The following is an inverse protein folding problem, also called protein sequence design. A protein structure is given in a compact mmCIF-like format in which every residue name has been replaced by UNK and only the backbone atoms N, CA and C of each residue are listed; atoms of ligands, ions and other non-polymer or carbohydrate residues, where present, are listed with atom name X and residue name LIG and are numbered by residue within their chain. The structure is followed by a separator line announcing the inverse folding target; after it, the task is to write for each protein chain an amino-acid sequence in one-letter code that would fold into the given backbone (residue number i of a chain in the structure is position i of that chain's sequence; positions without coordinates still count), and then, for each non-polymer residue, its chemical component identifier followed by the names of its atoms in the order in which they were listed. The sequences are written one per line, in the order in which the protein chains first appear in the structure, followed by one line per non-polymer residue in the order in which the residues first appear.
data_IF_997150989018
#
_entry.id   IF_997150989018
#
_cell.length_a   1.000
_cell.length_b   1.000
_cell.length_c   1.000
_cell.angle_alpha   90.00
_cell.angle_beta   90.00
_cell.angle_gamma   90.00
#
_symmetry.space_group_name_H-M   'P 1'
#
loop_
_entity.id
_entity.type
_entity.pdbx_description
1 polymer ?
#
# COMPACT_ATOMS: atom_id res chain seq x y z
N UNK A 1 -7.48 -8.58 88.17
CA UNK A 1 -8.29 -9.41 86.82
C UNK A 1 -8.61 -10.38 86.89
N UNK A 2 -9.39 -11.23 86.66
CA UNK A 2 -9.99 -12.55 86.57
C UNK A 2 -8.81 -13.23 85.21
N UNK A 3 -8.77 -14.57 85.06
CA UNK A 3 -8.77 -15.16 83.99
C UNK A 3 -9.36 -14.87 82.21
N UNK A 4 -10.69 -14.61 82.80
CA UNK A 4 -11.42 -14.40 81.54
C UNK A 4 -11.23 -13.02 81.11
N UNK A 5 -10.87 -11.97 81.62
CA UNK A 5 -10.68 -10.69 81.82
C UNK A 5 -9.49 -10.19 81.38
N UNK A 6 -8.37 -11.13 81.69
CA UNK A 6 -7.11 -11.14 81.45
C UNK A 6 -7.07 -11.61 79.84
N UNK A 7 -7.82 -12.69 79.43
CA UNK A 7 -7.69 -13.37 78.41
C UNK A 7 -8.52 -12.34 77.16
N UNK A 8 -9.59 -11.82 77.64
CA UNK A 8 -10.17 -10.49 76.65
C UNK A 8 -9.26 -9.55 76.16
N UNK A 9 -8.41 -8.83 77.08
CA UNK A 9 -7.56 -8.02 77.48
C UNK A 9 -6.01 -8.44 76.34
N UNK A 10 -5.56 -9.34 76.77
CA UNK A 10 -4.37 -10.02 75.77
C UNK A 10 -4.71 -10.35 74.12
N UNK A 11 -6.07 -10.55 73.87
CA UNK A 11 -6.82 -11.04 72.74
C UNK A 11 -7.01 -9.64 72.11
N UNK A 12 -7.57 -8.59 72.43
CA UNK A 12 -7.86 -7.28 72.02
C UNK A 12 -6.14 -6.47 71.80
N UNK A 13 -5.07 -6.60 72.58
CA UNK A 13 -4.16 -6.12 72.17
C UNK A 13 -2.95 -6.69 73.40
N UNK A 14 -2.32 -7.78 72.49
CA UNK A 14 -1.03 -8.97 73.13
C UNK A 14 0.30 -7.88 73.80
N UNK A 15 0.44 -6.76 73.19
CA UNK A 15 0.98 -5.96 73.77
C UNK A 15 0.60 -4.77 75.22
N UNK A 16 -0.92 -4.84 75.23
CA UNK A 16 -1.27 -3.96 76.18
C UNK A 16 -0.44 -4.22 77.75
N UNK A 17 0.22 -3.42 78.25
CA UNK A 17 0.64 -3.15 79.39
C UNK A 17 -0.36 -2.47 80.83
N UNK A 18 -1.51 -2.91 81.48
CA UNK A 18 -1.32 -2.17 82.53
C UNK A 18 -1.13 -3.06 83.76
N UNK A 19 -0.88 -2.49 85.03
CA UNK A 19 -0.91 -3.14 86.47
C UNK A 19 -1.17 -4.20 86.94
N UNK A 20 -2.46 -4.15 86.47
CA UNK A 20 -3.65 -5.20 86.91
C UNK A 20 -3.20 -6.27 86.37
N UNK A 21 -3.31 -6.32 84.74
CA UNK A 21 -2.97 -7.42 84.18
C UNK A 21 -1.51 -7.85 83.82
N UNK A 22 -0.65 -6.95 84.04
CA UNK A 22 0.75 -7.76 84.29
C UNK A 22 0.46 -8.13 85.76
N UNK A 23 0.13 -8.44 86.77
CA UNK A 23 0.35 -8.84 88.42
C UNK A 23 -0.32 -10.19 87.92
N UNK A 24 -1.38 -10.18 87.20
CA UNK A 24 -2.08 -11.27 86.58
C UNK A 24 -1.44 -12.50 86.28
N UNK A 25 -0.80 -11.95 84.50
CA UNK A 25 0.27 -12.63 84.36
C UNK A 25 1.66 -13.66 84.79
N UNK A 26 1.71 -12.52 85.70
CA UNK A 26 3.04 -12.90 86.50
C UNK A 26 2.23 -14.09 87.91
N UNK A 27 1.35 -14.16 87.97
CA UNK A 27 0.71 -14.87 88.89
C UNK A 27 -0.04 -16.48 88.33
N UNK A 28 -0.20 -16.10 86.63
CA UNK A 28 -1.13 -17.32 86.09
C UNK A 28 -0.45 -17.92 84.74
N UNK A 29 0.75 -18.69 85.00
CA UNK A 29 0.88 -19.23 84.37
C UNK A 29 0.57 -19.90 82.86
N UNK A 30 -1.32 -19.87 82.67
CA UNK A 30 -1.72 -20.34 81.58
C UNK A 30 -1.94 -18.94 81.17
N UNK A 31 -2.44 -17.88 81.54
CA UNK A 31 -2.51 -16.48 81.21
C UNK A 31 -1.53 -15.92 80.28
N UNK A 32 0.32 -16.19 80.92
CA UNK A 32 1.34 -16.10 80.28
C UNK A 32 1.20 -16.62 79.15
N UNK A 33 1.11 -17.69 79.12
CA UNK A 33 1.23 -18.26 77.99
C UNK A 33 0.48 -17.83 76.52
N UNK A 34 -0.57 -18.15 77.17
CA UNK A 34 -1.88 -17.17 76.31
C UNK A 34 -1.58 -16.03 75.66
N UNK A 35 -0.89 -15.12 76.80
CA UNK A 35 -0.22 -13.68 76.04
C UNK A 35 1.20 -14.01 75.08
N UNK A 36 1.82 -14.70 75.05
CA UNK A 36 3.16 -15.17 74.38
C UNK A 36 2.20 -15.97 73.12
N UNK A 37 1.34 -16.63 73.17
CA UNK A 37 1.16 -17.59 71.77
C UNK A 37 0.26 -15.99 70.85
N UNK A 38 -0.38 -15.42 71.65
CA UNK A 38 -0.97 -14.34 70.91
C UNK A 38 -0.16 -12.95 69.79
N UNK A 39 0.94 -12.80 71.13
CA UNK A 39 2.48 -11.77 70.48
C UNK A 39 2.86 -12.63 69.06
N UNK A 40 3.31 -13.81 69.31
CA UNK A 40 3.80 -15.00 67.98
C UNK A 40 2.71 -14.95 66.90
N UNK A 41 1.55 -14.75 67.11
CA UNK A 41 0.24 -14.40 66.22
C UNK A 41 0.46 -13.23 65.66
N UNK A 42 0.59 -12.16 65.92
CA UNK A 42 0.68 -11.03 66.15
C UNK A 42 1.83 -10.92 64.93
N UNK A 43 3.09 -11.01 65.53
CA UNK A 43 4.31 -10.97 64.97
C UNK A 43 4.29 -11.88 63.50
N UNK A 44 3.45 -13.43 63.62
CA UNK A 44 3.33 -13.62 61.90
C UNK A 44 2.25 -12.72 60.78
N UNK A 45 1.13 -11.98 61.33
CA UNK A 45 -0.02 -11.04 60.46
C UNK A 45 0.89 -9.84 60.25
N UNK A 46 2.22 -9.37 60.88
CA UNK A 46 2.19 -8.18 61.19
C UNK A 46 3.63 -8.61 59.61
N UNK A 47 4.34 -9.72 59.71
CA UNK A 47 5.46 -10.13 58.82
C UNK A 47 4.06 -10.54 57.39
N UNK A 48 3.37 -11.34 57.33
CA UNK A 48 2.46 -11.20 56.31
C UNK A 48 2.06 -10.41 55.63
N UNK A 49 1.80 -8.90 56.10
CA UNK A 49 1.62 -8.07 55.94
C UNK A 49 2.05 -6.87 55.03
N UNK A 50 3.68 -7.22 55.56
CA UNK A 50 5.07 -6.54 55.30
C UNK A 50 5.54 -7.23 54.06
N UNK A 51 5.15 -8.22 53.81
CA UNK A 51 5.57 -9.24 52.67
C UNK A 51 4.62 -10.02 52.06
N UNK A 52 3.73 -9.74 51.08
CA UNK A 52 2.52 -10.05 50.86
C UNK A 52 3.19 -11.23 49.77
N UNK A 53 2.45 -12.23 49.84
CA UNK A 53 2.74 -13.70 49.03
C UNK A 53 2.64 -12.61 47.67
N UNK A 54 4.03 -12.31 46.81
CA UNK A 54 4.03 -12.25 45.68
C UNK A 54 3.75 -13.30 44.90
N UNK A 55 1.89 -13.07 44.52
CA UNK A 55 0.97 -14.14 43.69
C UNK A 55 2.16 -13.81 42.44
N UNK A 56 2.89 -14.91 41.85
CA UNK A 56 3.74 -15.01 40.98
C UNK A 56 2.75 -15.18 39.78
N UNK A 57 2.34 -14.11 39.30
CA UNK A 57 1.83 -14.15 38.19
C UNK A 57 2.40 -14.89 36.51
N UNK A 58 2.24 -16.59 36.90
CA UNK A 58 2.94 -17.24 35.74
C UNK A 58 2.64 -16.13 34.55
N UNK A 59 3.10 -15.47 34.26
CA UNK A 59 3.34 -14.91 32.85
C UNK A 59 3.33 -16.04 31.83
N UNK A 60 1.73 -16.17 31.56
CA UNK A 60 2.06 -17.57 30.76
C UNK A 60 3.02 -16.55 29.28
N UNK A 61 4.04 -17.86 28.88
CA UNK A 61 4.55 -17.20 28.07
C UNK A 61 3.63 -17.79 26.81
N UNK A 62 3.33 -16.59 25.89
CA UNK A 62 2.32 -16.78 24.85
C UNK A 62 3.10 -17.55 23.85
N UNK A 63 2.62 -18.65 23.41
CA UNK A 63 2.90 -19.72 23.00
C UNK A 63 3.65 -19.66 21.58
N UNK A 64 4.95 -19.80 21.73
CA UNK A 64 5.91 -19.33 20.58
C UNK A 64 4.98 -19.93 19.25
N UNK A 65 4.08 -20.43 19.03
CA UNK A 65 3.03 -20.56 17.98
C UNK A 65 2.80 -19.41 17.41
N UNK A 66 2.41 -18.35 18.19
CA UNK A 66 1.65 -17.31 18.18
C UNK A 66 2.57 -16.41 17.41
N UNK A 67 3.96 -16.51 17.18
CA UNK A 67 5.18 -15.27 16.89
C UNK A 67 5.34 -16.07 15.80
N UNK A 68 5.19 -17.29 15.63
CA UNK A 68 5.47 -18.15 14.05
C UNK A 68 4.09 -18.05 13.24
N UNK A 69 2.83 -17.76 13.84
CA UNK A 69 1.83 -17.34 13.02
C UNK A 69 1.22 -16.02 12.40
N UNK A 70 2.00 -14.92 13.39
CA UNK A 70 2.38 -13.88 13.11
C UNK A 70 3.01 -13.74 11.94
N UNK A 71 4.06 -14.34 11.62
CA UNK A 71 5.66 -13.95 11.18
C UNK A 71 4.73 -14.65 9.83
N UNK A 72 4.26 -15.94 9.89
CA UNK A 72 3.71 -17.03 8.53
C UNK A 72 2.71 -15.80 7.65
N UNK A 73 1.92 -15.12 8.68
CA UNK A 73 0.74 -14.28 7.78
C UNK A 73 1.03 -12.91 7.11
N UNK A 74 2.33 -12.84 7.93
CA UNK A 74 3.22 -11.56 7.19
C UNK A 74 3.93 -11.87 5.77
N UNK A 75 4.39 -12.84 5.88
CA UNK A 75 4.93 -13.30 4.86
C UNK A 75 4.05 -13.87 3.63
N UNK A 76 2.93 -14.49 3.82
CA UNK A 76 1.58 -14.74 3.25
C UNK A 76 1.23 -13.42 2.74
N UNK A 77 0.91 -12.34 3.39
CA UNK A 77 0.00 -10.87 2.79
C UNK A 77 1.22 -10.75 2.01
N UNK A 78 2.90 -10.38 2.42
CA UNK A 78 3.67 -10.11 1.61
C UNK A 78 3.70 -10.81 0.11
N UNK A 79 3.65 -12.20 0.21
CA UNK A 79 3.76 -13.15 -1.34
C UNK A 79 2.41 -13.04 -2.45
N UNK A 80 1.55 -12.51 -1.50
CA UNK A 80 0.25 -12.53 -2.13
C UNK A 80 0.18 -10.78 -2.82
N UNK A 81 0.69 -9.84 -2.03
CA UNK A 81 0.52 -8.53 -2.56
C UNK A 81 1.72 -8.22 -3.71
N UNK A 82 2.71 -9.27 -3.80
CA UNK A 82 3.86 -9.43 -4.44
C UNK A 82 3.04 -10.25 -5.98
N UNK A 83 2.35 -11.10 -5.78
CA UNK A 83 1.75 -11.43 -6.65
C UNK A 83 0.58 -10.56 -7.72
N UNK A 84 -0.22 -10.89 -6.29
CA UNK A 84 -1.28 -9.18 -6.60
C UNK A 84 -0.64 -8.16 -7.88
N UNK A 85 0.29 -7.68 -7.60
CA UNK A 85 1.74 -6.61 -7.99
C UNK A 85 2.28 -6.99 -9.84
N UNK A 86 2.56 -8.51 -9.27
CA UNK A 86 2.97 -9.22 -10.62
C UNK A 86 2.11 -9.30 -11.19
N UNK A 87 0.58 -10.15 -11.14
CA UNK A 87 -0.57 -10.24 -12.31
C UNK A 87 -1.24 -8.87 -12.17
N UNK A 88 -0.92 -7.97 -11.55
CA UNK A 88 -1.54 -6.61 -12.12
C UNK A 88 -1.39 -6.80 -13.51
N UNK A 89 -2.32 -6.54 -14.41
CA UNK A 89 -2.43 -6.19 -16.14
C UNK A 89 -1.56 -5.10 -15.57
N UNK A 90 -0.43 -4.41 -16.15
CA UNK A 90 0.13 -3.22 -16.27
C UNK A 90 -0.80 -3.04 -17.37
N UNK A 91 -2.04 -1.74 -16.85
CA UNK A 91 -2.58 -1.04 -17.31
C UNK A 91 -2.08 -0.71 -18.86
N UNK A 92 -2.57 -1.77 -19.88
CA UNK A 92 -1.66 -1.68 -20.86
C UNK A 92 -1.72 -0.77 -21.47
N UNK A 93 -0.78 -0.55 -22.17
CA UNK A 93 -0.28 0.66 -22.56
C UNK A 93 -0.90 1.18 -23.66
N UNK A 94 -2.05 0.01 -24.04
CA UNK A 94 -3.00 0.18 -24.97
C UNK A 94 -4.62 0.50 -24.34
N UNK A 95 -4.56 -0.04 -23.23
CA UNK A 95 -6.24 0.78 -22.34
C UNK A 95 -5.61 2.30 -21.78
N UNK A 96 -4.85 2.76 -21.98
CA UNK A 96 -4.13 4.08 -21.35
C UNK A 96 -4.22 4.86 -22.35
N UNK A 97 -3.75 4.51 -23.92
CA UNK A 97 -4.01 5.50 -25.32
C UNK A 97 -5.54 5.27 -25.33
N UNK A 98 -6.05 4.61 -25.37
CA UNK A 98 -7.01 4.23 -25.66
C UNK A 98 -8.00 5.58 -24.54
N UNK A 99 -8.07 5.31 -23.39
CA UNK A 99 -8.13 6.25 -22.60
C UNK A 99 -7.74 7.80 -22.89
N UNK A 100 -6.62 8.13 -23.38
CA UNK A 100 -6.29 9.16 -23.28
C UNK A 100 -7.04 9.98 -24.74
N UNK A 101 -6.78 9.13 -26.29
CA UNK A 101 -7.41 9.27 -27.15
C UNK A 101 -9.00 9.58 -26.98
N UNK A 102 -9.93 8.95 -26.60
CA UNK A 102 -11.30 9.10 -25.77
C UNK A 102 -11.42 10.28 -24.80
N UNK A 103 -10.47 10.89 -24.32
CA UNK A 103 -10.23 12.19 -23.22
C UNK A 103 -10.48 13.25 -24.33
N UNK A 104 -10.09 13.01 -25.86
CA UNK A 104 -9.41 14.46 -26.79
C UNK A 104 -11.05 13.92 -27.99
N UNK A 105 -11.94 14.11 -28.00
CA UNK A 105 -12.85 13.50 -28.86
C UNK A 105 -12.49 14.92 -30.41
N UNK A 106 -12.27 15.99 -29.76
CA UNK A 106 -12.22 17.28 -30.49
C UNK A 106 -11.06 16.85 -31.83
N UNK A 107 -10.01 15.75 -31.11
CA UNK A 107 -9.07 15.44 -32.31
C UNK A 107 -9.32 14.42 -33.30
N UNK A 108 -10.73 13.61 -33.37
CA UNK A 108 -11.26 13.16 -34.15
C UNK A 108 -12.55 13.98 -35.52
N UNK A 109 -12.30 15.22 -34.56
CA UNK A 109 -13.62 16.28 -35.67
C UNK A 109 -12.88 16.89 -36.21
N UNK A 110 -11.26 17.18 -36.29
CA UNK A 110 -10.87 18.10 -37.19
C UNK A 110 -11.01 17.72 -38.32
N UNK A 111 -11.71 18.70 -39.19
CA UNK A 111 -12.14 18.87 -40.85
C UNK A 111 -10.91 19.33 -41.43
N UNK A 112 -10.09 20.42 -40.98
CA UNK A 112 -9.19 20.87 -41.73
C UNK A 112 -7.72 20.19 -41.71
N UNK A 113 -6.82 20.58 -42.95
CA UNK A 113 -5.60 20.34 -42.80
C UNK A 113 -4.43 21.07 -41.95
N UNK A 114 -3.59 20.57 -40.73
CA UNK A 114 -3.39 21.71 -39.87
C UNK A 114 -1.80 22.28 -40.84
N UNK A 115 -1.30 23.61 -40.37
CA UNK A 115 -0.49 23.60 -41.08
C UNK A 115 0.96 22.83 -40.33
N UNK A 116 2.26 23.20 -41.64
CA UNK A 116 3.59 22.19 -41.00
C UNK A 116 4.34 22.59 -39.71
N UNK A 117 4.25 24.18 -39.73
CA UNK A 117 4.54 24.78 -38.14
C UNK A 117 3.56 24.28 -36.55
N UNK A 118 2.66 23.76 -36.93
CA UNK A 118 1.80 23.34 -36.09
C UNK A 118 2.01 22.10 -36.04
N UNK A 119 2.44 20.98 -37.23
CA UNK A 119 2.96 19.71 -36.79
C UNK A 119 4.09 19.73 -36.60
N UNK A 120 5.37 20.94 -36.90
CA UNK A 120 6.44 20.88 -36.58
C UNK A 120 6.45 21.22 -35.13
N UNK A 121 5.57 21.67 -34.18
CA UNK A 121 5.55 22.54 -32.78
C UNK A 121 5.39 20.59 -32.08
N UNK A 122 4.32 19.97 -32.29
CA UNK A 122 3.84 18.84 -31.93
C UNK A 122 4.81 17.97 -31.80
N UNK A 123 5.79 17.82 -32.79
CA UNK A 123 6.78 16.96 -33.03
C UNK A 123 7.92 17.21 -32.21
N UNK A 124 8.68 18.50 -32.54
CA UNK A 124 9.43 19.00 -31.30
C UNK A 124 10.51 18.70 -30.36
N UNK A 125 9.31 17.87 -29.32
CA UNK A 125 9.56 17.20 -27.86
C UNK A 125 9.91 16.10 -28.26
N UNK A 126 9.29 15.10 -29.63
CA UNK A 126 9.40 13.76 -29.36
C UNK A 126 10.96 13.54 -30.88
N UNK A 127 11.72 14.58 -30.99
CA UNK A 127 12.56 14.50 -31.62
C UNK A 127 12.92 13.43 -32.81
N UNK A 128 11.09 13.95 -33.47
CA UNK A 128 10.69 13.15 -34.96
C UNK A 128 10.49 14.19 -36.04
N UNK A 129 11.02 14.14 -36.96
CA UNK A 129 10.61 14.61 -38.12
C UNK A 129 9.46 13.73 -39.07
N UNK A 130 8.72 14.24 -39.45
CA UNK A 130 7.80 13.27 -40.55
C UNK A 130 7.80 13.83 -42.06
N UNK A 131 8.10 13.17 -42.98
CA UNK A 131 7.60 13.86 -44.17
C UNK A 131 6.73 13.94 -44.88
N UNK A 132 5.96 14.97 -44.70
CA UNK A 132 4.45 15.32 -45.21
C UNK A 132 4.43 15.59 -46.81
N UNK A 133 5.06 14.60 -47.59
CA UNK A 133 4.60 14.64 -49.28
C UNK A 133 3.64 13.48 -49.15
N UNK A 134 3.10 13.10 -48.89
CA UNK A 134 2.53 12.05 -48.92
C UNK A 134 1.30 12.15 -47.56
N UNK A 135 1.31 12.48 -46.55
CA UNK A 135 0.39 12.34 -45.39
C UNK A 135 -0.06 13.59 -44.93
N UNK A 136 -1.53 13.61 -45.01
CA UNK A 136 -2.18 14.52 -44.87
C UNK A 136 -2.48 14.44 -43.08
N UNK A 137 -1.82 15.65 -42.67
CA UNK A 137 -2.54 15.76 -41.51
C UNK A 137 -3.29 16.52 -40.92
N UNK A 138 -4.62 15.74 -40.04
CA UNK A 138 -5.92 17.35 -40.03
C UNK A 138 -6.01 17.58 -38.25
N UNK A 139 -5.04 16.81 -37.68
CA UNK A 139 -4.73 17.33 -35.94
C UNK A 139 -3.13 16.70 -35.41
N UNK A 140 -2.78 17.81 -35.07
CA UNK A 140 -1.34 17.31 -34.44
C UNK A 140 -1.31 18.92 -33.14
N UNK A 141 -0.96 17.81 -31.78
CA UNK A 141 -0.95 18.72 -30.35
C UNK A 141 0.36 17.54 -30.03
N UNK A 142 0.64 18.50 -28.53
CA UNK A 142 1.94 17.86 -27.73
C UNK A 142 0.76 17.88 -26.61
N UNK A 143 0.46 16.26 -26.29
CA UNK A 143 -0.41 16.06 -25.22
C UNK A 143 0.33 15.26 -24.24
N UNK A 144 0.49 15.03 -22.72
CA UNK A 144 0.85 14.96 -21.66
C UNK A 144 0.40 13.56 -21.88
N UNK A 145 1.13 12.66 -21.46
CA UNK A 145 1.29 11.01 -21.35
C UNK A 145 1.81 10.49 -21.04
N UNK A 146 1.84 9.64 -19.42
CA UNK A 146 2.44 8.84 -18.66
C UNK A 146 3.97 9.55 -18.13
N UNK A 147 3.67 11.06 -17.92
CA UNK A 147 4.56 11.94 -17.37
C UNK A 147 5.67 12.69 -18.58
N UNK A 148 5.28 12.26 -19.56
CA UNK A 148 5.58 13.22 -20.63
C UNK A 148 4.83 13.72 -22.14
N UNK A 149 5.18 15.01 -22.52
CA UNK A 149 4.60 14.90 -23.38
C UNK A 149 5.21 14.20 -24.86
N UNK A 150 3.69 14.07 -25.25
CA UNK A 150 3.65 12.91 -26.93
C UNK A 150 3.26 13.50 -28.17
N UNK A 151 3.68 13.51 -29.24
CA UNK A 151 2.71 14.29 -30.62
C UNK A 151 1.44 13.00 -30.37
N UNK A 152 0.88 13.48 -30.52
CA UNK A 152 -0.79 13.30 -30.98
C UNK A 152 -1.16 13.61 -32.08
N UNK A 153 -1.38 12.76 -32.86
CA UNK A 153 -1.31 12.96 -34.58
C UNK A 153 -3.10 12.57 -35.03
N UNK A 154 -3.79 13.11 -35.91
CA UNK A 154 -4.91 12.54 -36.83
C UNK A 154 -4.53 12.52 -38.43
N UNK A 155 -4.34 11.27 -38.70
CA UNK A 155 -3.59 11.35 -39.96
C UNK A 155 -5.26 10.28 -41.03
N UNK A 156 -5.40 11.77 -42.08
CA UNK A 156 -6.13 10.86 -43.45
C UNK A 156 -5.67 9.50 -43.93
N UNK A 157 -6.08 8.82 -43.93
CA UNK A 157 -5.97 7.59 -44.90
C UNK A 157 -7.29 7.32 -45.98
N UNK A 158 -6.80 6.03 -46.79
CA UNK A 158 -8.02 5.86 -47.52
C UNK A 158 -9.08 5.16 -47.22
N UNK A 159 -8.99 4.53 -45.58
CA UNK A 159 -9.87 3.90 -44.80
C UNK A 159 -10.52 5.06 -43.76
N UNK A 160 -10.17 6.14 -44.01
CA UNK A 160 -11.31 7.25 -42.94
C UNK A 160 -10.06 7.52 -41.86
N UNK A 161 -9.97 8.48 -41.04
CA UNK A 161 -8.97 9.20 -39.93
C UNK A 161 -8.48 7.92 -39.16
N UNK A 162 -7.05 8.33 -39.15
CA UNK A 162 -6.02 7.21 -37.77
C UNK A 162 -5.26 8.32 -37.16
N UNK A 163 -5.73 7.72 -35.53
CA UNK A 163 -4.95 8.41 -34.69
C UNK A 163 -3.56 7.96 -34.42
N UNK A 164 -2.55 8.84 -34.08
CA UNK A 164 -1.47 8.33 -33.91
C UNK A 164 -0.53 8.89 -32.99
N UNK A 165 0.10 8.29 -32.20
CA UNK A 165 0.84 9.12 -30.65
C UNK A 165 2.21 8.16 -30.53
N UNK A 166 3.10 9.31 -30.92
CA UNK A 166 5.13 8.97 -30.86
C UNK A 166 5.00 9.10 -29.37
N UNK A 167 5.04 7.94 -29.29
CA UNK A 167 5.57 7.09 -26.98
C UNK A 167 6.90 6.91 -27.04
N UNK A 168 7.80 8.02 -27.34
CA UNK A 168 9.33 7.84 -27.24
C UNK A 168 9.92 7.37 -26.04
N UNK A 169 9.28 7.42 -24.85
CA UNK A 169 9.96 6.53 -23.55
C UNK A 169 8.74 5.31 -23.21
N UNK A 170 8.14 5.04 -24.28
CA UNK A 170 7.28 3.54 -24.04
C UNK A 170 7.71 2.84 -25.12
N UNK A 171 8.69 1.91 -24.57
CA UNK A 171 9.26 0.74 -25.56
C UNK A 171 8.43 -0.64 -25.50
N UNK A 172 7.85 -1.39 -26.36
CA UNK A 172 7.43 -2.83 -26.35
C UNK A 172 8.30 -3.87 -27.21
N UNK A 173 7.97 -4.66 -26.62
CA UNK A 173 8.92 -5.90 -27.44
C UNK A 173 8.70 -6.34 -28.13
N UNK A 174 7.89 -6.10 -29.12
CA UNK A 174 6.83 -6.60 -30.12
C UNK A 174 5.72 -5.92 -30.68
N UNK A 175 5.46 -6.23 -31.54
CA UNK A 175 3.68 -5.48 -32.66
C UNK A 175 2.62 -6.36 -31.49
N UNK A 176 1.57 -5.00 -30.50
CA UNK A 176 0.56 -5.93 -29.95
C UNK A 176 -0.42 -5.10 -30.63
N UNK A 177 -1.44 -5.73 -31.04
CA UNK A 177 -2.92 -5.52 -31.45
C UNK A 177 -3.89 -5.15 -30.01
N UNK A 178 -5.01 -4.61 -30.26
CA UNK A 178 -6.13 -4.59 -29.37
C UNK A 178 -7.21 -3.78 -29.79
N UNK A 179 -8.36 -3.94 -29.52
CA UNK A 179 -9.71 -3.94 -29.21
C UNK A 179 -10.52 -3.36 -28.16
N UNK A 180 -10.72 -2.04 -28.09
CA UNK A 180 -11.33 -1.46 -26.61
C UNK A 180 -12.18 -0.49 -27.14
N UNK A 181 -13.24 -0.30 -26.41
CA UNK A 181 -14.42 0.95 -26.40
C UNK A 181 -14.38 1.22 -27.78
N UNK A 182 -14.78 0.57 -28.68
CA UNK A 182 -15.17 0.34 -30.30
C UNK A 182 -13.73 1.08 -31.13
N UNK A 183 -12.79 1.35 -30.38
CA UNK A 183 -11.17 1.93 -31.32
C UNK A 183 -10.41 0.35 -31.70
N UNK A 184 -10.06 0.08 -32.97
CA UNK A 184 -9.44 -0.89 -33.24
C UNK A 184 -7.39 0.18 -33.17
N UNK A 185 -6.93 -0.91 -32.78
CA UNK A 185 -5.48 -0.33 -33.14
C UNK A 185 -4.41 -1.40 -32.70
N UNK A 186 -3.11 -0.78 -32.99
CA UNK A 186 -1.68 -1.61 -32.89
C UNK A 186 -0.79 -0.17 -32.12
N UNK A 187 0.33 -1.43 -31.55
CA UNK A 187 1.02 -0.54 -30.99
C UNK A 187 2.93 -1.11 -31.36
N UNK A 188 3.48 -0.30 -32.25
CA UNK A 188 4.65 -0.89 -33.01
C UNK A 188 5.52 -0.22 -31.97
N UNK A 189 7.01 -1.40 -32.20
CA UNK A 189 8.40 -0.42 -32.00
C UNK A 189 8.44 0.01 -32.91
N UNK A 190 9.23 1.01 -32.27
CA UNK A 190 9.87 2.06 -33.11
C UNK A 190 11.30 2.24 -32.21
N UNK A 191 12.56 2.55 -32.96
CA UNK A 191 14.11 2.67 -32.89
C UNK A 191 14.07 3.60 -31.14
N UNK A 192 13.13 4.69 -31.30
CA UNK A 192 13.11 5.40 -30.05
C UNK A 192 11.80 5.45 -28.96
N UNK A 193 11.30 4.04 -28.92
CA UNK A 193 10.00 3.93 -28.12
C UNK A 193 8.94 3.11 -28.97
N UNK A 194 8.35 3.67 -29.15
CA UNK A 194 6.71 2.85 -29.91
C UNK A 194 5.98 3.89 -30.62
N UNK A 195 5.24 3.35 -31.83
CA UNK A 195 3.72 4.19 -32.41
C UNK A 195 2.93 3.68 -31.70
N UNK A 196 2.15 4.76 -31.39
CA UNK A 196 0.62 3.89 -31.55
C UNK A 196 -0.78 4.18 -32.48
N UNK A 197 -1.10 3.41 -33.31
CA UNK A 197 -2.26 3.78 -34.46
C UNK A 197 -3.71 3.32 -33.97
N UNK A 198 -4.04 3.90 -33.92
CA UNK A 198 -5.40 3.76 -33.84
C UNK A 198 -6.74 4.31 -34.81
N UNK A 199 -7.89 3.48 -35.24
CA UNK A 199 -8.75 3.51 -35.45
C UNK A 199 -10.22 3.54 -35.19
N UNK A 200 -11.34 4.38 -35.92
CA UNK A 200 -12.57 3.82 -35.49
C UNK A 200 -13.32 2.57 -35.93
N UNK A 201 -12.92 1.63 -36.83
CA UNK A 201 -13.84 0.81 -37.97
C UNK A 201 -11.90 0.26 -38.40
N UNK A 202 -12.97 -1.05 -39.06
CA UNK A 202 -11.47 -1.95 -39.50
C UNK A 202 -10.82 -1.22 -40.75
N UNK A 203 -9.35 -1.29 -40.56
CA UNK A 203 -8.74 -0.34 -41.47
C UNK A 203 -7.03 -1.50 -41.06
N UNK A 204 -6.38 -0.94 -42.27
CA UNK A 204 -5.14 -1.68 -42.66
C UNK A 204 -4.23 -1.11 -41.37
N UNK A 205 -4.06 -1.35 -40.25
CA UNK A 205 -3.34 -0.70 -39.17
C UNK A 205 -2.17 -1.09 -39.21
N UNK A 206 -1.33 -2.41 -39.80
CA UNK A 206 0.05 -2.41 -40.31
C UNK A 206 0.61 -1.62 -41.31
N UNK A 207 -0.49 -1.14 -42.17
CA UNK A 207 0.07 -1.00 -43.72
C UNK A 207 0.30 0.73 -43.25
N UNK A 208 -0.66 1.40 -42.43
CA UNK A 208 -0.63 2.69 -42.06
C UNK A 208 0.39 2.54 -41.09
N UNK A 209 1.01 1.89 -39.61
CA UNK A 209 2.05 2.01 -39.30
C UNK A 209 2.93 2.26 -40.11
N UNK A 210 3.58 1.00 -40.71
CA UNK A 210 4.59 1.04 -41.66
C UNK A 210 4.88 2.28 -42.75
N UNK A 211 3.98 2.79 -42.73
CA UNK A 211 3.55 4.03 -43.93
C UNK A 211 4.66 5.22 -43.12
N UNK A 212 3.85 4.98 -41.59
CA UNK A 212 4.25 6.53 -40.61
C UNK A 212 5.71 6.40 -40.12
N UNK A 213 6.12 5.04 -40.05
CA UNK A 213 7.30 4.90 -39.59
C UNK A 213 8.44 4.69 -40.77
N UNK A 214 7.92 4.84 -42.06
CA UNK A 214 8.98 4.68 -43.28
C UNK A 214 8.95 6.82 -43.58
N UNK A 215 7.92 7.56 -43.14
CA UNK A 215 8.03 8.77 -43.43
C UNK A 215 8.78 9.49 -42.32
N UNK A 216 9.02 8.73 -41.32
CA UNK A 216 9.44 9.48 -39.42
C UNK A 216 10.95 9.14 -39.37
N UNK A 217 11.46 10.37 -39.67
CA UNK A 217 13.15 10.37 -39.25
C UNK A 217 13.05 10.78 -37.60
N UNK A 218 13.98 9.68 -36.99
CA UNK A 218 14.31 10.09 -35.76
C UNK A 218 15.65 11.26 -35.31
N UNK A 219 15.79 11.90 -34.76
CA UNK A 219 17.04 12.54 -34.57
C UNK A 219 17.23 11.72 -33.36
N UNK A 220 18.76 11.68 -33.19
CA UNK A 220 19.22 11.19 -32.29
C UNK A 220 19.54 12.13 -31.08
#
# INVERSE_FOLDING_TARGET
VNCDAARLLIGADPHATSPELEAHVQGCAACARFREEMRDLDAHIHRAMQDPPQLARKRRAAPQWRQWALAASVVLATLAAVGVWLLRPNDSLAHEVVQHVQGEPESWLAAQQVSTAEIDKALRGAGVQLDLTSTHIMYAQSCFFRGHYVPHLVVQTAQGPATVMILRHQQVAGRASFHEAGLEGVIVPAPHGSIAVLTRGPANLDGIAAELEHDMRWQQ
#
